data_IF_528017413763
#
_entry.id   IF_528017413763
#
_cell.length_a   1.000
_cell.length_b   1.000
_cell.length_c   1.000
_cell.angle_alpha   90.00
_cell.angle_beta   90.00
_cell.angle_gamma   90.00
#
_symmetry.space_group_name_H-M   'P 1'
#
loop_
_entity.id
_entity.type
_entity.pdbx_description
1 polymer ?
#
# COMPACT_ATOMS: atom_id res chain seq x y z
N UNK A 1 11.16 25.94 -69.80
CA UNK A 1 10.22 26.58 -69.16
C UNK A 1 10.68 25.69 -67.56
N UNK A 2 10.16 26.87 -66.68
CA UNK A 2 10.03 27.03 -65.47
C UNK A 2 9.99 25.45 -64.66
N UNK A 3 11.00 24.93 -63.75
CA UNK A 3 10.00 24.27 -62.63
C UNK A 3 10.98 24.53 -61.62
N UNK A 4 10.83 25.36 -60.33
CA UNK A 4 11.06 26.10 -58.89
C UNK A 4 11.42 24.36 -58.33
N UNK A 5 12.63 24.06 -57.68
CA UNK A 5 12.44 22.67 -56.71
C UNK A 5 12.98 23.88 -55.20
N UNK A 6 12.46 24.34 -54.00
CA UNK A 6 12.80 24.64 -53.27
C UNK A 6 13.68 23.48 -52.38
N UNK A 7 14.44 23.89 -52.22
CA UNK A 7 15.46 23.87 -50.71
C UNK A 7 14.79 23.43 -49.34
N UNK A 8 14.30 22.63 -49.38
CA UNK A 8 13.82 21.88 -47.73
C UNK A 8 15.22 22.17 -46.59
N UNK A 9 14.85 23.61 -46.45
CA UNK A 9 15.69 23.17 -44.88
C UNK A 9 15.40 22.05 -43.37
N UNK A 10 15.89 21.13 -43.25
CA UNK A 10 15.57 20.32 -42.40
C UNK A 10 16.83 20.98 -41.14
N UNK A 11 15.38 21.92 -40.29
CA UNK A 11 15.72 21.90 -38.91
C UNK A 11 15.66 20.80 -38.29
N UNK A 12 16.82 20.05 -37.60
CA UNK A 12 16.48 19.10 -36.49
C UNK A 12 16.06 19.89 -35.33
N UNK A 13 15.25 20.75 -34.41
CA UNK A 13 15.03 20.68 -33.63
C UNK A 13 14.95 19.44 -32.19
N UNK A 14 16.35 19.26 -31.67
CA UNK A 14 16.02 18.36 -30.74
C UNK A 14 15.06 17.94 -29.41
N UNK A 15 13.81 18.03 -30.08
CA UNK A 15 12.79 17.94 -28.93
C UNK A 15 13.36 16.67 -27.96
N UNK A 16 13.77 17.67 -27.03
CA UNK A 16 13.78 17.01 -25.58
C UNK A 16 12.83 16.68 -25.21
N UNK A 17 12.11 16.05 -25.58
CA UNK A 17 10.98 15.33 -24.38
C UNK A 17 11.60 15.37 -22.93
N UNK A 18 11.57 16.04 -22.07
CA UNK A 18 12.04 15.46 -20.74
C UNK A 18 10.78 14.93 -20.80
N UNK A 19 10.81 13.93 -20.78
CA UNK A 19 10.04 12.69 -19.86
C UNK A 19 9.41 13.47 -19.01
N UNK A 20 8.42 13.75 -18.29
CA UNK A 20 8.02 14.15 -16.56
C UNK A 20 8.36 12.83 -15.89
N UNK A 21 9.43 12.55 -15.90
CA UNK A 21 9.91 11.54 -14.35
C UNK A 21 8.87 11.71 -13.57
N UNK A 22 8.11 10.87 -13.65
CA UNK A 22 6.78 10.43 -12.50
C UNK A 22 7.96 10.90 -10.98
N UNK A 23 7.80 12.22 -11.18
CA UNK A 23 8.05 12.37 -9.55
C UNK A 23 6.93 12.02 -8.45
N UNK A 24 7.44 10.70 -7.78
CA UNK A 24 6.53 10.38 -6.89
C UNK A 24 5.62 11.29 -5.90
N UNK A 25 4.47 11.53 -5.86
CA UNK A 25 3.48 12.65 -5.54
C UNK A 25 4.28 12.85 -3.94
N UNK A 26 5.11 14.17 -3.75
CA UNK A 26 5.63 14.46 -2.44
C UNK A 26 4.28 14.93 -1.56
N UNK A 27 4.08 14.08 -0.54
CA UNK A 27 3.23 14.59 0.53
C UNK A 27 3.53 15.92 1.01
N UNK A 28 2.44 16.77 0.94
CA UNK A 28 2.82 18.01 1.58
C UNK A 28 2.35 18.21 3.36
N UNK A 29 3.43 17.87 4.16
CA UNK A 29 3.52 18.10 5.53
C UNK A 29 3.35 19.44 6.22
N UNK A 30 1.73 19.90 6.91
CA UNK A 30 1.90 21.15 7.43
C UNK A 30 1.85 21.25 8.81
N UNK A 31 2.88 22.26 9.85
CA UNK A 31 3.18 21.69 10.92
C UNK A 31 2.61 23.17 11.69
N UNK A 32 1.40 23.84 12.42
CA UNK A 32 1.71 25.17 12.54
C UNK A 32 1.87 24.90 13.92
N UNK A 33 3.38 25.52 14.27
CA UNK A 33 3.84 25.87 15.43
C UNK A 33 3.71 26.76 16.31
N UNK A 34 2.33 27.80 16.05
CA UNK A 34 1.37 28.33 17.41
C UNK A 34 0.27 27.29 18.04
N UNK A 35 -0.53 26.54 16.92
CA UNK A 35 -1.55 25.90 17.36
C UNK A 35 -1.25 24.30 17.62
N UNK A 36 0.20 23.91 16.98
CA UNK A 36 0.34 22.44 17.16
C UNK A 36 -0.23 21.80 16.14
N UNK A 37 -1.29 22.51 15.28
CA UNK A 37 -2.42 21.48 13.99
C UNK A 37 -1.04 21.04 13.33
N UNK A 38 -1.57 19.68 13.16
CA UNK A 38 -0.40 19.15 11.97
C UNK A 38 -1.62 18.27 10.70
N UNK A 39 -1.14 18.62 9.82
CA UNK A 39 -1.66 18.39 8.33
C UNK A 39 -0.83 17.55 7.36
N UNK A 40 -0.76 16.79 7.13
CA UNK A 40 -0.57 15.91 5.73
C UNK A 40 -1.58 15.15 4.87
N UNK A 41 -1.18 15.73 3.49
CA UNK A 41 -1.77 15.45 2.45
C UNK A 41 -0.91 14.78 1.70
N UNK A 42 -1.85 13.70 0.64
CA UNK A 42 -1.11 12.94 0.05
C UNK A 42 -2.21 12.77 -1.36
N UNK A 43 -1.55 13.20 -2.56
CA UNK A 43 -2.00 13.35 -3.72
C UNK A 43 -3.56 14.28 -3.33
N UNK A 44 -3.75 15.21 -3.03
CA UNK A 44 -4.53 15.99 -3.07
C UNK A 44 -5.69 15.84 -1.95
N UNK A 45 -5.48 14.56 -0.81
CA UNK A 45 -6.58 14.21 0.15
C UNK A 45 -5.67 14.46 1.25
N UNK A 46 -6.18 14.59 2.52
CA UNK A 46 -5.66 14.76 3.73
C UNK A 46 -5.74 13.51 4.07
N UNK A 47 -4.69 12.71 4.48
CA UNK A 47 -4.33 11.77 5.28
C UNK A 47 -4.17 11.66 6.77
N UNK A 48 -3.60 12.49 6.85
CA UNK A 48 -3.41 12.82 9.02
C UNK A 48 -3.91 14.13 9.07
N UNK A 49 -4.62 14.17 10.14
CA UNK A 49 -4.96 15.75 11.03
C UNK A 49 -5.01 15.39 11.87
N UNK A 50 -4.65 16.81 12.95
CA UNK A 50 -4.44 16.30 14.42
C UNK A 50 -3.75 17.23 15.05
N UNK A 51 -3.67 17.26 15.99
CA UNK A 51 -3.19 18.53 17.20
C UNK A 51 -2.17 17.52 18.16
N UNK A 52 -0.89 18.21 17.86
CA UNK A 52 0.41 17.95 18.80
C UNK A 52 0.42 18.90 20.28
N UNK A 53 0.23 18.27 20.95
CA UNK A 53 0.15 18.93 22.54
C UNK A 53 1.45 18.44 23.24
N UNK A 54 1.60 19.41 24.35
CA UNK A 54 2.34 18.99 25.75
C UNK A 54 1.91 18.08 26.82
N UNK A 55 1.96 16.73 27.18
CA UNK A 55 1.50 15.77 28.33
C UNK A 55 2.49 16.22 29.40
N UNK A 56 2.19 17.26 30.99
CA UNK A 56 3.15 17.14 31.85
C UNK A 56 1.75 17.37 33.12
N UNK A 57 3.05 16.10 33.91
CA UNK A 57 1.62 16.72 35.30
C UNK A 57 0.27 15.92 34.98
N UNK A 58 0.13 14.78 34.38
CA UNK A 58 -1.32 14.38 33.79
C UNK A 58 -2.37 15.43 33.03
N UNK A 59 -1.83 16.97 32.43
CA UNK A 59 -2.32 17.51 32.02
C UNK A 59 -2.14 18.03 30.43
N UNK A 60 -2.84 18.52 29.74
CA UNK A 60 -2.36 18.84 28.61
C UNK A 60 -2.04 20.21 28.08
N UNK A 61 -1.26 20.96 27.80
CA UNK A 61 -0.41 21.84 27.31
C UNK A 61 -0.73 22.12 25.83
N UNK A 62 -0.97 23.90 25.02
CA UNK A 62 -0.52 23.84 23.70
C UNK A 62 1.26 23.42 23.51
N UNK A 63 1.36 24.06 22.39
CA UNK A 63 2.92 23.94 21.73
C UNK A 63 3.68 24.83 22.52
N UNK A 64 3.45 25.93 22.12
CA UNK A 64 4.14 26.99 22.68
C UNK A 64 3.71 27.68 24.24
N UNK A 65 3.94 26.50 24.94
CA UNK A 65 3.32 26.91 26.88
C UNK A 65 4.74 27.30 26.97
N UNK A 66 4.97 28.68 28.08
CA UNK A 66 6.06 28.80 28.83
C UNK A 66 7.23 27.58 29.36
N UNK A 67 7.87 27.59 29.49
CA UNK A 67 9.20 26.35 29.74
C UNK A 67 9.22 25.05 29.03
N UNK A 68 8.04 24.73 27.75
CA UNK A 68 8.50 23.79 26.90
C UNK A 68 9.10 24.85 25.51
N UNK A 69 9.46 23.94 24.79
CA UNK A 69 9.98 24.17 23.20
C UNK A 69 9.56 22.88 22.75
N UNK A 70 9.15 23.10 21.50
CA UNK A 70 8.73 21.89 20.02
C UNK A 70 9.42 22.19 19.18
N UNK A 71 10.91 21.40 18.68
CA UNK A 71 11.28 22.07 17.47
C UNK A 71 10.64 20.94 16.07
N UNK A 72 10.50 21.57 15.11
CA UNK A 72 10.01 20.48 13.92
C UNK A 72 11.16 20.84 12.81
N UNK A 73 10.90 19.66 12.29
CA UNK A 73 12.32 19.47 11.03
C UNK A 73 11.45 18.74 9.72
N UNK A 74 11.98 19.04 8.80
CA UNK A 74 11.12 17.77 7.86
C UNK A 74 12.20 17.69 6.89
N UNK A 75 12.75 16.26 6.38
CA UNK A 75 13.50 15.99 5.45
C UNK A 75 12.83 15.08 4.34
N UNK A 76 13.48 15.34 3.58
CA UNK A 76 13.23 14.04 2.22
C UNK A 76 14.14 13.58 1.75
N UNK A 77 14.13 12.32 1.64
CA UNK A 77 15.51 11.24 0.67
C UNK A 77 15.10 10.61 -0.71
N UNK A 78 15.70 10.38 -1.47
CA UNK A 78 15.45 9.18 -2.02
C UNK A 78 16.31 8.07 -2.36
N UNK A 79 15.82 6.71 -2.09
CA UNK A 79 16.85 5.95 -1.98
C UNK A 79 17.61 5.47 -3.31
N UNK A 80 18.64 4.64 -3.98
CA UNK A 80 19.15 4.22 -5.29
C UNK A 80 17.97 3.79 -6.41
N UNK A 81 16.93 3.27 -5.50
CA UNK A 81 15.81 2.26 -6.27
C UNK A 81 14.94 3.61 -6.79
N UNK A 82 14.80 4.94 -5.79
CA UNK A 82 13.86 6.19 -6.63
C UNK A 82 12.45 6.02 -5.86
N UNK A 83 12.53 5.03 -4.39
CA UNK A 83 11.97 5.54 -3.49
C UNK A 83 11.96 6.64 -2.75
N UNK A 84 10.61 7.30 -2.45
CA UNK A 84 11.05 8.51 -1.90
C UNK A 84 10.42 8.42 -0.30
N UNK A 85 11.46 8.77 0.69
CA UNK A 85 10.90 8.65 1.92
C UNK A 85 10.77 10.52 2.57
N UNK A 86 10.22 10.76 3.04
CA UNK A 86 9.69 12.03 3.97
C UNK A 86 9.68 11.32 5.23
N UNK A 87 10.33 12.40 6.37
CA UNK A 87 10.58 12.14 7.50
C UNK A 87 10.42 13.49 8.16
N UNK A 88 9.03 13.18 8.97
CA UNK A 88 9.06 14.62 10.26
C UNK A 88 9.58 14.17 11.26
N UNK A 89 10.00 15.41 12.15
CA UNK A 89 10.48 14.74 13.60
C UNK A 89 9.93 15.82 14.44
N UNK A 90 9.72 15.76 15.72
CA UNK A 90 8.76 16.85 16.44
C UNK A 90 9.74 16.51 17.60
N UNK A 91 10.10 17.22 18.49
CA UNK A 91 11.38 16.74 19.75
C UNK A 91 10.93 18.17 20.78
N UNK A 92 10.40 17.46 21.87
CA UNK A 92 10.61 18.18 22.93
C UNK A 92 11.54 18.45 23.42
N UNK A 93 12.10 19.85 24.18
CA UNK A 93 12.57 20.67 25.55
C UNK A 93 11.69 20.73 26.58
N UNK A 94 12.85 20.27 27.52
CA UNK A 94 11.74 20.91 29.00
C UNK A 94 11.76 19.97 30.31
N UNK A 95 10.84 20.12 30.53
CA UNK A 95 10.76 19.10 31.77
C UNK A 95 10.90 17.37 31.20
N UNK A 96 12.20 16.76 32.19
CA UNK A 96 11.97 15.06 31.47
C UNK A 96 10.96 14.45 31.78
N UNK A 97 10.10 14.59 32.67
CA UNK A 97 8.65 13.82 32.62
C UNK A 97 7.62 14.52 31.67
N UNK A 98 7.43 16.03 30.92
CA UNK A 98 6.76 15.76 29.82
C UNK A 98 6.97 15.24 28.72
N UNK A 99 6.07 14.79 27.64
CA UNK A 99 6.00 14.39 26.85
C UNK A 99 5.16 15.02 25.79
N UNK A 100 5.72 14.50 24.14
CA UNK A 100 4.26 15.04 23.39
C UNK A 100 3.13 14.08 23.24
N UNK A 101 2.43 14.87 22.98
CA UNK A 101 0.91 13.95 22.76
C UNK A 101 0.41 14.26 21.58
N UNK A 102 0.02 13.42 20.50
CA UNK A 102 -0.49 14.19 19.39
C UNK A 102 -2.24 12.88 19.32
N UNK A 103 -2.80 13.75 19.32
CA UNK A 103 -4.37 13.23 18.79
C UNK A 103 -5.13 13.90 17.57
N UNK A 104 -5.33 12.86 16.91
CA UNK A 104 -5.98 13.14 15.31
C UNK A 104 -6.87 11.82 14.74
N UNK A 105 -6.69 12.24 13.68
CA UNK A 105 -7.36 10.92 12.73
C UNK A 105 -6.02 10.64 11.75
N UNK A 106 -6.10 9.27 11.19
CA UNK A 106 -5.37 9.08 9.88
C UNK A 106 -6.44 8.45 9.14
N UNK A 107 -6.52 8.84 7.55
CA UNK A 107 -7.46 7.91 6.69
C UNK A 107 -6.84 7.64 5.76
N UNK A 108 -7.60 6.47 5.21
CA UNK A 108 -7.17 5.22 3.65
C UNK A 108 -8.05 4.09 3.20
N UNK A 109 -7.67 4.18 2.32
CA UNK A 109 -8.51 3.22 1.97
C UNK A 109 -7.90 1.71 1.86
N UNK A 110 -8.55 0.68 1.93
CA UNK A 110 -8.55 -0.29 2.56
C UNK A 110 -7.02 -0.85 2.95
N UNK A 111 -6.96 0.40 4.48
CA UNK A 111 -5.77 0.30 5.42
C UNK A 111 -5.99 -0.38 6.21
N UNK A 112 -4.45 -0.78 6.99
CA UNK A 112 -4.05 -1.41 8.03
C UNK A 112 -3.05 -0.68 8.96
N UNK A 113 -3.21 -0.84 10.62
CA UNK A 113 -1.93 -0.46 11.09
C UNK A 113 -1.45 -2.03 11.04
N UNK A 114 0.07 -1.85 11.15
CA UNK A 114 1.10 -2.90 10.59
C UNK A 114 2.44 -1.94 11.63
N UNK A 115 3.43 -3.24 11.04
CA UNK A 115 4.80 -2.53 10.70
C UNK A 115 5.50 -2.35 9.61
N UNK A 116 5.71 -1.18 8.64
CA UNK A 116 5.91 -1.27 7.28
C UNK A 116 7.62 -1.48 7.19
N UNK A 117 8.30 -1.68 8.44
CA UNK A 117 9.49 -2.57 8.46
C UNK A 117 9.77 -3.80 8.50
N UNK A 118 10.59 -4.45 7.82
CA UNK A 118 11.05 -6.06 7.73
C UNK A 118 11.96 -5.51 9.01
N UNK A 119 11.13 -6.13 9.99
CA UNK A 119 11.67 -6.62 11.19
C UNK A 119 13.13 -7.61 11.00
N UNK A 120 13.91 -8.12 11.80
CA UNK A 120 14.62 -9.23 11.73
C UNK A 120 14.19 -10.33 11.17
N UNK A 121 13.15 -10.46 10.87
CA UNK A 121 12.54 -12.08 10.47
C UNK A 121 12.26 -13.07 11.57
N UNK A 122 12.31 -12.11 12.84
CA UNK A 122 12.25 -13.24 13.79
C UNK A 122 10.62 -13.80 14.57
N UNK A 123 9.64 -12.58 13.65
CA UNK A 123 8.51 -12.72 14.49
C UNK A 123 7.53 -12.78 13.18
N UNK A 124 6.17 -13.71 12.97
CA UNK A 124 5.32 -13.60 11.63
C UNK A 124 4.05 -13.40 12.60
N UNK A 125 3.53 -12.31 12.45
CA UNK A 125 2.24 -11.44 12.99
C UNK A 125 1.58 -11.98 12.13
N UNK A 126 0.21 -12.73 12.12
CA UNK A 126 -1.23 -12.65 11.47
C UNK A 126 -2.38 -12.45 12.38
N UNK A 127 -3.41 -11.58 11.70
CA UNK A 127 -4.20 -11.00 12.21
C UNK A 127 -5.81 -11.76 11.29
N UNK A 128 -6.99 -11.96 11.95
CA UNK A 128 -8.45 -11.85 11.19
C UNK A 128 -8.67 -10.50 11.88
N UNK A 129 -9.16 -9.84 10.95
CA UNK A 129 -9.86 -8.41 11.61
C UNK A 129 -9.16 -7.53 11.62
N UNK A 130 -9.71 -5.86 12.35
CA UNK A 130 -8.62 -5.22 12.69
C UNK A 130 -7.52 -5.15 13.78
N UNK A 131 -6.20 -4.47 13.48
CA UNK A 131 -5.22 -4.93 14.21
C UNK A 131 -5.06 -4.10 15.38
N UNK A 132 -4.93 -4.31 16.06
CA UNK A 132 -5.03 -3.62 17.89
C UNK A 132 -3.32 -4.11 18.57
N UNK A 133 -2.55 -4.46 17.57
CA UNK A 133 -1.23 -5.16 18.31
C UNK A 133 -0.60 -3.88 18.76
N UNK A 134 0.27 -4.13 19.94
CA UNK A 134 1.02 -2.65 20.69
C UNK A 134 2.42 -2.51 19.69
N UNK A 135 2.97 -3.93 19.09
CA UNK A 135 3.67 -3.87 18.03
C UNK A 135 3.50 -3.11 16.65
N UNK A 136 2.69 -2.54 16.40
CA UNK A 136 2.32 -1.91 15.37
C UNK A 136 3.08 -0.35 15.22
N UNK A 137 3.76 -0.27 14.75
CA UNK A 137 4.09 0.99 14.67
C UNK A 137 4.31 1.70 13.38
N UNK A 138 3.53 1.51 12.66
CA UNK A 138 2.65 2.25 11.54
C UNK A 138 1.39 2.13 10.77
N UNK A 139 1.15 2.74 9.24
CA UNK A 139 -0.25 2.02 9.13
C UNK A 139 0.15 2.02 7.09
N UNK A 140 -0.26 1.13 7.04
CA UNK A 140 -0.25 1.20 5.14
C UNK A 140 -1.69 1.23 4.57
N UNK A 141 -2.13 2.32 3.58
CA UNK A 141 -3.03 2.47 3.27
C UNK A 141 -3.08 1.66 1.57
N UNK A 142 -3.90 0.55 0.97
CA UNK A 142 -3.34 0.13 -0.02
C UNK A 142 -4.12 0.83 -1.02
N UNK A 143 -5.37 1.46 -0.91
CA UNK A 143 -5.87 2.27 -1.89
C UNK A 143 -5.05 3.01 -2.59
N UNK A 144 -4.16 3.78 -1.71
CA UNK A 144 -3.48 5.10 -1.80
C UNK A 144 -1.84 4.33 -2.57
N UNK A 145 -1.45 3.27 -2.17
CA UNK A 145 -0.34 2.97 -1.79
C UNK A 145 0.51 3.83 -1.29
N UNK A 146 0.36 3.73 0.09
CA UNK A 146 1.29 4.84 0.85
C UNK A 146 1.71 4.38 2.11
N UNK A 147 2.49 4.26 2.55
CA UNK A 147 3.05 3.66 4.44
C UNK A 147 3.49 4.61 4.72
N UNK A 148 3.22 4.83 6.52
CA UNK A 148 3.59 5.74 7.47
C UNK A 148 4.36 4.84 8.39
N UNK A 149 5.66 5.19 8.83
CA UNK A 149 6.52 4.58 9.76
C UNK A 149 6.74 5.57 10.96
N UNK A 150 6.54 5.27 11.94
CA UNK A 150 6.43 5.84 13.75
C UNK A 150 7.66 5.55 13.74
N UNK A 151 9.24 5.81 13.05
CA UNK A 151 10.17 5.47 13.71
C UNK A 151 10.99 5.50 15.36
N UNK A 152 10.32 7.31 15.76
CA UNK A 152 10.93 7.23 16.90
C UNK A 152 9.66 7.57 17.78
N UNK A 153 8.84 6.88 19.07
CA UNK A 153 7.87 7.08 19.26
C UNK A 153 7.71 6.03 20.48
N UNK A 154 7.26 6.37 22.15
CA UNK A 154 7.18 5.85 23.20
C UNK A 154 5.92 4.81 22.68
N UNK A 155 5.12 5.30 22.35
CA UNK A 155 3.24 4.53 21.77
C UNK A 155 2.49 5.16 21.05
N UNK A 156 1.89 4.26 20.41
CA UNK A 156 1.05 4.61 19.30
C UNK A 156 0.41 3.38 19.08
N UNK A 157 -0.90 4.57 18.95
CA UNK A 157 -2.59 3.72 18.93
C UNK A 157 -3.26 3.97 17.31
N UNK A 158 -3.99 2.90 17.23
CA UNK A 158 -4.38 2.80 15.74
C UNK A 158 -5.83 2.58 16.28
N UNK A 159 -7.46 3.28 15.98
CA UNK A 159 -8.65 2.87 16.61
C UNK A 159 -9.63 3.25 15.63
N UNK A 160 -10.42 1.82 14.61
CA UNK A 160 -11.18 2.58 13.77
C UNK A 160 -12.73 2.84 14.03
N UNK A 161 -12.77 4.18 13.46
CA UNK A 161 -13.43 4.84 12.59
C UNK A 161 -14.28 4.57 11.61
N UNK A 162 -15.59 4.98 11.52
CA UNK A 162 -16.35 5.08 10.24
C UNK A 162 -15.43 5.66 9.22
N UNK A 163 -16.20 5.30 8.05
CA UNK A 163 -15.88 5.73 6.55
C UNK A 163 -13.80 5.93 5.92
N UNK A 164 -13.20 4.47 6.53
CA UNK A 164 -11.94 4.10 6.48
C UNK A 164 -11.39 5.21 7.19
N UNK A 165 -11.86 6.31 8.23
CA UNK A 165 -11.03 6.86 9.28
C UNK A 165 -10.48 5.85 10.26
N UNK A 166 -9.70 6.45 10.94
CA UNK A 166 -9.24 5.84 12.06
C UNK A 166 -8.45 7.10 13.24
N UNK A 167 -8.94 6.66 14.72
CA UNK A 167 -8.01 7.85 15.74
C UNK A 167 -6.33 6.91 15.47
N UNK A 168 -5.58 8.28 15.40
CA UNK A 168 -4.33 8.43 15.34
C UNK A 168 -4.04 8.89 16.86
N UNK A 169 -3.56 8.33 17.82
CA UNK A 169 -2.94 8.42 19.48
C UNK A 169 -1.27 8.19 19.38
N UNK A 170 -0.36 9.20 19.41
CA UNK A 170 0.99 8.86 19.58
C UNK A 170 1.33 9.72 20.78
N UNK A 171 2.31 9.30 21.57
CA UNK A 171 3.40 9.80 22.76
C UNK A 171 4.57 10.05 22.23
N UNK A 172 5.59 10.39 23.29
CA UNK A 172 6.99 10.70 22.83
C UNK A 172 7.63 11.45 23.68
N UNK A 173 9.29 11.54 23.79
CA UNK A 173 9.67 13.07 24.09
C UNK A 173 10.16 13.83 22.68
N UNK A 174 10.47 12.79 21.74
CA UNK A 174 10.71 12.06 20.32
C UNK A 174 9.45 11.78 19.57
N UNK A 175 8.76 12.83 18.50
CA UNK A 175 7.49 11.56 17.48
C UNK A 175 8.68 12.19 16.48
N UNK A 176 8.82 10.98 15.72
CA UNK A 176 9.59 11.06 14.29
C UNK A 176 8.79 9.89 13.41
N UNK A 177 8.25 10.55 12.38
CA UNK A 177 7.69 9.69 11.26
C UNK A 177 8.35 9.87 10.12
N UNK A 178 8.35 8.22 9.36
CA UNK A 178 8.39 8.60 7.91
C UNK A 178 7.44 8.42 6.80
N UNK A 179 6.77 9.41 6.14
CA UNK A 179 5.46 8.65 5.06
C UNK A 179 6.54 8.02 3.81
N UNK A 180 6.15 7.21 3.43
CA UNK A 180 6.67 6.45 2.03
C UNK A 180 5.85 6.40 1.52
N UNK A 181 5.52 6.87 0.07
CA UNK A 181 4.09 6.98 -0.86
C UNK A 181 5.04 5.63 -2.30
N UNK A 182 4.36 5.28 -3.06
CA UNK A 182 4.11 4.31 -3.60
C UNK A 182 4.89 2.75 -2.60
N UNK A 183 4.40 2.65 -1.65
CA UNK A 183 5.12 1.80 -0.60
C UNK A 183 5.26 0.54 -2.00
N UNK A 184 4.15 -0.16 -1.87
CA UNK A 184 4.67 -1.42 -2.46
C UNK A 184 5.28 -0.97 -4.13
N UNK A 185 4.49 -0.34 -4.90
CA UNK A 185 5.80 -0.11 -6.03
C UNK A 185 6.86 0.47 -5.82
N UNK A 186 7.44 0.89 -5.45
CA UNK A 186 8.73 1.24 -4.94
C UNK A 186 9.30 0.98 -4.12
N UNK A 187 9.16 0.84 -2.72
CA UNK A 187 9.79 0.63 -1.62
C UNK A 187 9.97 -0.94 -1.12
N UNK A 188 8.84 -1.65 -2.23
CA UNK A 188 8.59 -3.19 -1.74
C UNK A 188 9.27 -3.45 -3.65
N UNK A 189 9.49 -2.79 -4.29
CA UNK A 189 9.93 -3.68 -6.03
C UNK A 189 8.71 -3.90 -6.24
N UNK A 190 7.47 -3.37 -5.96
CA UNK A 190 6.11 -4.43 -6.89
C UNK A 190 5.61 -3.59 -8.08
N UNK A 191 6.39 -2.99 -9.16
CA UNK A 191 6.27 -2.12 -9.81
C UNK A 191 5.00 -2.05 -10.68
N UNK A 192 4.42 -3.59 -10.32
CA UNK A 192 3.26 -3.89 -11.57
C UNK A 192 2.26 -3.74 -10.30
N UNK A 193 2.26 -3.54 -9.31
CA UNK A 193 0.98 -3.56 -8.62
C UNK A 193 0.00 -2.25 -8.62
N UNK A 194 -0.77 -2.39 -8.93
CA UNK A 194 -1.82 -0.81 -8.82
C UNK A 194 -2.88 -1.44 -8.53
N UNK A 195 -3.20 -0.87 -6.54
CA UNK A 195 -4.32 -1.17 -6.09
C UNK A 195 -5.64 -0.42 -6.60
N UNK A 196 -5.27 0.98 -7.31
CA UNK A 196 -6.47 1.98 -7.60
C UNK A 196 -7.08 1.14 -8.68
N UNK A 197 -6.58 0.63 -9.15
CA UNK A 197 -7.03 -0.02 -10.62
C UNK A 197 -7.80 -1.75 -10.15
N UNK A 198 -8.23 -1.88 -9.03
CA UNK A 198 -9.56 -2.65 -8.31
C UNK A 198 -9.80 -2.74 -7.29
N UNK A 199 -10.67 -2.76 -6.33
CA UNK A 199 -11.34 -2.89 -5.13
C UNK A 199 -10.97 -4.03 -4.86
N UNK A 200 -11.28 -4.35 -3.35
CA UNK A 200 -10.95 -5.74 -2.54
C UNK A 200 -12.58 -5.99 -3.06
N UNK A 201 -12.65 -7.44 -3.20
CA UNK A 201 -14.43 -7.86 -3.28
C UNK A 201 -14.48 -8.34 -2.19
N UNK A 202 -15.65 -7.87 -1.75
CA UNK A 202 -16.34 -7.93 -0.65
C UNK A 202 -17.46 -9.31 -0.39
N UNK A 203 -17.59 -9.30 -1.53
CA UNK A 203 -18.44 -11.08 -1.93
C UNK A 203 -17.06 -12.10 -1.97
N UNK A 204 -17.77 -12.96 -0.78
CA UNK A 204 -16.63 -14.56 -1.05
C UNK A 204 -16.90 -14.93 -2.34
N UNK A 205 -15.82 -15.67 -2.32
CA UNK A 205 -15.44 -16.45 -3.79
C UNK A 205 -15.54 -18.28 -3.61
N UNK A 206 -17.05 -18.23 -3.47
CA UNK A 206 -17.27 -19.74 -3.08
C UNK A 206 -17.37 -20.51 -4.54
N UNK A 207 -16.87 -21.71 -4.48
CA UNK A 207 -17.28 -22.92 -5.97
C UNK A 207 -16.51 -24.15 -5.56
N UNK A 208 -16.30 -24.40 -6.97
CA UNK A 208 -15.61 -25.24 -6.91
C UNK A 208 -13.94 -25.47 -7.70
N UNK A 209 -13.18 -26.62 -7.32
CA UNK A 209 -11.95 -26.34 -7.67
C UNK A 209 -11.41 -27.85 -8.13
N UNK A 210 -10.71 -27.25 -9.30
CA UNK A 210 -10.03 -28.85 -9.87
C UNK A 210 -8.67 -29.31 -9.57
N UNK A 211 -8.32 -28.68 -8.38
CA UNK A 211 -7.31 -29.92 -7.82
C UNK A 211 -7.00 -30.95 -7.24
N UNK A 212 -8.57 -30.82 -6.24
CA UNK A 212 -8.98 -31.80 -5.51
C UNK A 212 -9.36 -32.96 -6.24
N UNK A 213 -10.24 -32.84 -7.20
CA UNK A 213 -10.67 -33.36 -8.44
C UNK A 213 -9.58 -34.48 -9.19
N UNK A 214 -9.08 -33.18 -9.67
CA UNK A 214 -8.20 -34.06 -10.97
C UNK A 214 -6.69 -33.56 -10.75
N UNK A 215 -5.93 -32.93 -9.57
CA UNK A 215 -4.72 -32.36 -9.69
C UNK A 215 -4.02 -31.82 -11.15
N UNK A 216 -3.04 -32.17 -11.66
CA UNK A 216 -2.71 -31.59 -12.61
C UNK A 216 -3.10 -31.89 -14.31
N UNK A 217 -4.18 -33.26 -14.06
CA UNK A 217 -4.41 -33.94 -15.42
C UNK A 217 -5.75 -33.32 -15.83
N UNK A 218 -6.19 -32.40 -15.30
CA UNK A 218 -7.53 -31.63 -15.73
C UNK A 218 -7.68 -31.34 -17.08
N UNK A 219 -8.77 -31.86 -17.50
CA UNK A 219 -9.34 -31.47 -19.00
C UNK A 219 -10.23 -30.64 -19.09
N UNK A 220 -10.67 -29.73 -20.01
CA UNK A 220 -11.35 -29.20 -20.64
C UNK A 220 -13.16 -29.97 -20.63
N UNK A 221 -13.17 -31.07 -20.87
CA UNK A 221 -14.08 -31.85 -20.53
C UNK A 221 -14.98 -32.07 -19.01
N UNK A 222 -13.51 -31.96 -18.31
CA UNK A 222 -13.62 -31.88 -17.08
C UNK A 222 -14.25 -30.95 -16.15
N UNK A 223 -14.10 -29.71 -16.77
CA UNK A 223 -13.93 -28.30 -16.52
C UNK A 223 -15.74 -28.15 -16.53
N UNK A 224 -15.83 -28.16 -17.77
CA UNK A 224 -17.17 -28.23 -18.75
C UNK A 224 -18.42 -29.16 -17.44
N UNK A 225 -17.91 -30.60 -17.45
CA UNK A 225 -18.79 -31.24 -16.88
C UNK A 225 -19.10 -30.54 -15.29
N UNK A 226 -17.85 -30.17 -14.77
CA UNK A 226 -17.85 -29.62 -13.28
C UNK A 226 -18.65 -28.72 -13.25
N UNK A 227 -18.44 -27.61 -14.49
CA UNK A 227 -19.71 -26.22 -14.47
C UNK A 227 -20.84 -26.84 -14.93
N UNK A 228 -21.24 -27.61 -15.60
CA UNK A 228 -23.07 -27.90 -15.88
C UNK A 228 -23.28 -28.53 -14.51
N UNK A 229 -22.57 -29.92 -13.75
CA UNK A 229 -23.08 -29.71 -12.61
C UNK A 229 -23.31 -28.92 -11.74
N UNK A 230 -22.30 -28.13 -11.13
CA UNK A 230 -22.42 -26.66 -10.14
C UNK A 230 -23.75 -26.53 -10.91
N UNK A 231 -23.92 -25.62 -11.91
CA UNK A 231 -24.87 -25.32 -12.10
C UNK A 231 -26.26 -25.31 -12.13
N UNK A 232 -26.72 -26.55 -11.66
CA UNK A 232 -27.45 -27.45 -11.99
C UNK A 232 -27.77 -27.62 -10.58
N UNK A 233 -26.93 -27.99 -9.43
CA UNK A 233 -26.91 -28.21 -7.98
C UNK A 233 -26.42 -27.02 -7.39
N UNK A 234 -25.20 -26.45 -7.77
CA UNK A 234 -24.72 -25.55 -6.43
C UNK A 234 -24.81 -23.73 -6.39
N UNK A 235 -25.41 -23.39 -7.69
CA UNK A 235 -25.47 -22.10 -7.77
C UNK A 235 -26.65 -21.48 -7.58
N UNK A 236 -27.63 -22.35 -7.07
CA UNK A 236 -29.01 -21.32 -6.24
C UNK A 236 -28.14 -21.57 -5.04
N UNK A 237 -27.53 -22.34 -4.05
CA UNK A 237 -26.93 -22.16 -2.73
C UNK A 237 -25.39 -21.45 -2.70
N UNK A 238 -25.24 -20.25 -4.13
CA UNK A 238 -24.02 -19.24 -3.99
C UNK A 238 -22.71 -19.62 -4.05
N UNK A 239 -22.42 -20.62 -4.96
CA UNK A 239 -21.43 -21.35 -5.66
C UNK A 239 -21.41 -21.12 -6.91
N UNK A 240 -20.49 -19.74 -7.57
CA UNK A 240 -20.80 -19.57 -8.68
C UNK A 240 -19.62 -19.51 -9.54
N UNK A 241 -18.29 -19.71 -8.69
CA UNK A 241 -16.81 -20.24 -9.73
C UNK A 241 -16.70 -21.67 -10.09
N UNK A 242 -15.70 -21.53 -10.94
CA UNK A 242 -15.13 -22.65 -11.24
C UNK A 242 -13.60 -22.35 -11.64
N UNK A 243 -13.02 -22.91 -10.49
CA UNK A 243 -11.72 -22.75 -9.92
C UNK A 243 -10.59 -23.61 -11.09
N UNK A 244 -10.20 -23.33 -12.19
CA UNK A 244 -9.12 -24.22 -12.73
C UNK A 244 -7.94 -23.80 -11.91
N UNK A 245 -7.00 -25.42 -11.05
CA UNK A 245 -5.85 -25.44 -10.34
C UNK A 245 -4.72 -25.52 -11.06
N UNK A 246 -3.83 -25.77 -10.87
CA UNK A 246 -2.30 -25.66 -11.19
C UNK A 246 -2.36 -27.05 -12.59
N UNK A 247 -1.33 -26.65 -13.43
CA UNK A 247 -1.13 -27.84 -13.98
C UNK A 247 -1.81 -27.71 -15.15
N UNK A 248 -2.64 -27.21 -15.73
CA UNK A 248 -3.34 -27.24 -17.14
C UNK A 248 -2.58 -26.90 -18.26
N UNK A 249 -1.39 -25.89 -17.74
CA UNK A 249 -0.66 -25.98 -18.82
C UNK A 249 0.52 -26.91 -19.42
N UNK A 250 0.65 -27.83 -18.42
CA UNK A 250 1.96 -29.10 -18.14
C UNK A 250 1.67 -29.89 -19.49
N UNK A 251 0.58 -29.68 -20.22
CA UNK A 251 0.26 -31.29 -20.82
C UNK A 251 0.65 -32.52 -20.18
N UNK A 252 0.50 -33.82 -20.91
CA UNK A 252 0.27 -35.01 -20.34
C UNK A 252 1.13 -35.86 -19.29
N UNK A 253 2.47 -34.94 -19.11
CA UNK A 253 3.75 -35.18 -18.35
C UNK A 253 3.07 -35.42 -16.58
N UNK A 254 2.37 -34.87 -16.15
CA UNK A 254 2.02 -35.11 -15.06
C UNK A 254 3.00 -34.26 -13.69
N UNK A 255 3.85 -33.87 -14.04
CA UNK A 255 5.18 -33.30 -13.07
C UNK A 255 5.01 -31.65 -13.45
N UNK A 256 4.19 -31.31 -11.81
CA UNK A 256 4.47 -29.56 -11.96
C UNK A 256 6.05 -29.16 -10.89
N UNK A 257 6.64 -30.10 -10.72
CA UNK A 257 8.02 -29.33 -10.11
C UNK A 257 8.96 -28.43 -11.48
N UNK A 258 8.50 -29.09 -12.23
CA UNK A 258 9.37 -28.55 -13.93
C UNK A 258 8.12 -27.61 -15.05
N UNK A 259 8.11 -26.58 -15.37
CA UNK A 259 7.45 -25.75 -16.31
C UNK A 259 8.40 -25.75 -17.66
N UNK A 260 8.17 -26.64 -18.81
CA UNK A 260 9.17 -26.74 -19.68
C UNK A 260 9.11 -24.97 -20.60
N UNK A 261 10.11 -24.79 -21.24
CA UNK A 261 10.87 -23.34 -21.32
C UNK A 261 10.03 -22.64 -22.68
N UNK A 262 9.15 -24.00 -23.33
CA UNK A 262 8.44 -23.70 -24.43
C UNK A 262 6.85 -23.53 -24.13
N UNK A 263 6.84 -23.70 -22.78
CA UNK A 263 5.14 -23.73 -22.78
C UNK A 263 4.78 -22.49 -22.68
N UNK A 264 3.84 -22.05 -23.58
CA UNK A 264 3.09 -20.63 -23.98
C UNK A 264 1.80 -20.61 -22.85
N UNK A 265 1.24 -20.10 -22.10
CA UNK A 265 0.55 -20.27 -20.73
C UNK A 265 -0.64 -19.33 -21.48
N UNK A 266 -0.45 -18.50 -22.67
CA UNK A 266 -1.83 -17.53 -22.93
C UNK A 266 -2.08 -18.48 -24.39
N UNK A 267 -1.97 -19.63 -24.88
CA UNK A 267 -2.58 -20.60 -25.54
C UNK A 267 -3.06 -21.66 -24.46
N UNK A 268 -4.30 -22.13 -25.43
CA UNK A 268 -4.93 -23.65 -25.16
C UNK A 268 -3.94 -24.22 -25.42
N UNK A 269 -4.21 -26.02 -24.97
CA UNK A 269 -3.22 -27.38 -25.75
C UNK A 269 -4.21 -27.95 -26.28
N UNK A 270 -3.71 -29.39 -25.93
CA UNK A 270 -4.80 -30.86 -26.83
C UNK A 270 -5.46 -31.49 -25.38
N UNK A 271 -5.14 -30.61 -24.03
CA UNK A 271 -6.40 -31.05 -23.07
C UNK A 271 -7.65 -29.48 -23.08
N UNK A 272 -6.96 -28.47 -23.67
CA UNK A 272 -8.19 -27.42 -23.79
C UNK A 272 -7.76 -26.69 -24.95
N UNK A 273 -7.98 -27.65 -25.82
CA UNK A 273 -8.22 -27.09 -27.23
C UNK A 273 -9.28 -25.92 -27.90
N UNK A 274 -10.30 -25.07 -27.12
CA UNK A 274 -11.28 -24.55 -27.24
C UNK A 274 -10.56 -23.18 -27.18
#
# INVERSE_FOLDING_TARGET
MRLKSKILSVFVIPLFLTFPGFLSAQADITFDEQTGNLTVSYNGQSIITGVLKISYNNTYFPINSPDFTVSFSENSTTTPSGALIQEANFILSGADSASLYFEGTIQGDDALPCSPENGSGKIIRTISGFSRNLLNDGFYSRGGDWAILFKTVDWITFDHRENNSFSLKASGREITFQLKPEYYKKHLGRSYFNPNEFSIRDETVAGWISWKAYGPYLTEDDVKHAADWCAENLKNYGLEYIIIDDGWFVGSNGMLHTVPADVDWTKGNSRFPS
#
